data_IF_385193851854
#
_entry.id   IF_385193851854
#
_cell.length_a   1.000
_cell.length_b   1.000
_cell.length_c   1.000
_cell.angle_alpha   90.00
_cell.angle_beta   90.00
_cell.angle_gamma   90.00
#
_symmetry.space_group_name_H-M   'P 1'
#
loop_
_entity.id
_entity.type
_entity.pdbx_description
1 polymer ?
#
# COMPACT_ATOMS: atom_id res chain seq x y z
N UNK A 1 -3.75 10.46 6.73
CA UNK A 1 -4.19 9.28 7.00
C UNK A 1 -4.32 9.22 8.93
N UNK A 2 -5.54 8.74 9.04
CA UNK A 2 -6.10 8.64 10.33
C UNK A 2 -5.07 7.70 10.87
N UNK A 3 -5.34 7.58 12.54
CA UNK A 3 -4.37 6.76 13.04
C UNK A 3 -5.02 6.00 13.44
N UNK A 4 -6.28 5.20 13.04
CA UNK A 4 -6.97 3.66 12.91
C UNK A 4 -6.21 2.84 12.29
N UNK A 5 -6.41 3.59 10.76
CA UNK A 5 -5.89 3.24 9.80
C UNK A 5 -4.33 3.04 9.66
N UNK A 6 -3.74 3.81 10.41
CA UNK A 6 -2.29 3.87 10.63
C UNK A 6 -2.11 2.22 10.94
N UNK A 7 -2.97 1.98 12.67
CA UNK A 7 -2.66 1.29 13.48
C UNK A 7 -3.00 -0.12 12.76
N UNK A 8 -3.68 -0.08 11.83
CA UNK A 8 -4.27 -1.22 11.32
C UNK A 8 -3.22 -1.88 9.96
N UNK A 9 -2.85 -1.00 9.63
CA UNK A 9 -1.38 -1.55 8.49
C UNK A 9 -0.55 -1.70 9.37
N UNK A 10 -0.08 -1.22 10.08
CA UNK A 10 0.88 -2.01 11.27
C UNK A 10 0.59 -2.71 11.67
N UNK A 11 -0.89 -2.96 12.38
CA UNK A 11 -0.96 -4.37 12.69
C UNK A 11 -0.63 -5.92 11.85
N UNK A 12 -1.81 -5.54 10.61
CA UNK A 12 -1.29 -6.74 9.53
C UNK A 12 -0.05 -6.70 9.56
N UNK A 13 0.68 -5.71 9.12
CA UNK A 13 2.15 -5.72 8.85
C UNK A 13 3.63 -6.40 9.97
N UNK A 14 2.72 -6.19 11.08
CA UNK A 14 3.48 -6.89 12.54
C UNK A 14 4.46 -7.87 12.23
N UNK A 15 3.81 -8.88 11.75
CA UNK A 15 4.19 -10.33 11.41
C UNK A 15 5.55 -10.46 10.11
N UNK A 16 5.72 -9.57 9.60
CA UNK A 16 6.31 -9.24 8.41
C UNK A 16 7.51 -8.36 9.02
N UNK A 17 7.41 -7.55 10.22
CA UNK A 17 8.26 -6.69 10.69
C UNK A 17 8.80 -7.43 12.12
N UNK A 18 9.92 -8.22 11.40
CA UNK A 18 10.87 -8.76 12.70
C UNK A 18 11.72 -7.80 13.24
N UNK A 19 11.75 -7.38 14.40
CA UNK A 19 13.02 -6.56 14.55
C UNK A 19 14.69 -6.85 13.95
N UNK A 20 15.15 -6.22 13.33
CA UNK A 20 16.42 -6.51 12.93
C UNK A 20 16.47 -6.52 11.51
N UNK A 21 16.09 -6.42 10.82
CA UNK A 21 15.74 -6.24 9.31
C UNK A 21 15.33 -5.35 8.75
N UNK A 22 16.42 -4.18 8.00
CA UNK A 22 16.03 -3.08 7.44
C UNK A 22 14.91 -3.31 6.57
N UNK A 23 15.64 -4.05 5.64
CA UNK A 23 14.82 -4.19 4.44
C UNK A 23 13.07 -4.29 4.59
N UNK A 24 12.63 -4.79 6.17
CA UNK A 24 11.15 -4.70 5.96
C UNK A 24 10.66 -3.32 6.69
N UNK A 25 11.40 -2.54 7.34
CA UNK A 25 10.87 -1.41 7.88
C UNK A 25 10.80 -0.37 6.48
N UNK A 26 11.45 -0.52 5.50
CA UNK A 26 11.59 0.38 4.14
C UNK A 26 10.17 0.06 3.53
N UNK A 27 9.40 -1.42 3.49
CA UNK A 27 8.63 -2.36 3.16
C UNK A 27 7.59 -1.23 3.37
N UNK A 28 7.36 -1.66 4.80
CA UNK A 28 6.34 -0.35 5.78
C UNK A 28 6.28 0.87 5.35
N UNK A 29 7.24 1.65 4.81
CA UNK A 29 7.41 3.54 5.20
C UNK A 29 6.80 3.02 3.56
N UNK A 30 7.47 2.24 2.51
CA UNK A 30 6.82 2.21 1.21
C UNK A 30 5.08 1.69 1.46
N UNK A 31 4.83 0.75 2.07
CA UNK A 31 3.40 1.02 2.01
C UNK A 31 2.45 2.07 3.03
N UNK A 32 2.80 2.33 3.85
CA UNK A 32 2.53 3.87 4.15
C UNK A 32 2.52 5.11 3.02
N UNK A 33 3.02 5.25 2.60
CA UNK A 33 3.34 6.44 1.60
C UNK A 33 2.58 6.26 0.45
N UNK A 34 2.58 4.85 -0.07
CA UNK A 34 1.25 4.27 -1.18
C UNK A 34 -0.10 4.59 -0.91
N UNK A 35 -0.29 4.35 0.88
CA UNK A 35 -1.85 4.70 1.39
C UNK A 35 -2.13 6.22 1.21
N UNK A 36 -1.13 6.44 1.83
CA UNK A 36 -1.09 8.02 1.79
C UNK A 36 -1.54 9.07 0.88
N UNK A 37 -0.60 8.16 -0.57
CA UNK A 37 -0.96 9.16 -1.81
C UNK A 37 -2.03 8.90 -2.28
N UNK A 38 -2.82 7.58 -1.69
CA UNK A 38 -3.99 7.09 -2.48
C UNK A 38 -5.28 7.73 -1.59
N UNK A 39 -5.23 8.29 -0.51
CA UNK A 39 -6.07 9.06 0.27
C UNK A 39 -6.41 10.22 -0.03
N UNK A 40 -4.71 11.09 -0.49
CA UNK A 40 -4.74 12.50 -0.67
C UNK A 40 -5.37 12.80 -1.88
N UNK A 41 -5.18 11.58 -3.07
CA UNK A 41 -6.34 11.90 -4.13
C UNK A 41 -7.51 11.44 -4.47
N UNK A 42 -7.72 11.03 -2.90
CA UNK A 42 -9.34 10.07 -3.42
C UNK A 42 -10.49 10.82 -1.79
N UNK A 43 -9.76 11.52 -1.12
CA UNK A 43 -10.80 12.26 -0.33
C UNK A 43 -11.99 11.34 0.33
N UNK A 44 -12.99 10.98 -0.82
CA UNK A 44 -14.40 10.59 -0.37
C UNK A 44 -13.79 9.25 0.45
N UNK A 45 -13.11 8.72 -0.11
CA UNK A 45 -12.10 7.32 0.71
C UNK A 45 -12.35 7.27 1.88
N UNK A 46 -12.60 8.34 2.68
CA UNK A 46 -12.23 8.32 3.88
C UNK A 46 -11.79 8.05 4.89
N UNK A 47 -10.02 7.57 4.20
CA UNK A 47 -9.30 7.23 5.02
C UNK A 47 -9.60 5.80 4.84
N UNK A 48 -10.77 4.87 5.09
CA UNK A 48 -10.90 3.23 4.67
C UNK A 48 -10.16 2.94 4.05
N UNK A 49 -9.56 1.14 4.15
CA UNK A 49 -8.94 0.38 3.55
C UNK A 49 -9.82 -0.32 2.85
N UNK A 50 -11.10 -0.76 3.56
CA UNK A 50 -11.66 -1.80 2.86
C UNK A 50 -12.19 -0.58 1.36
N UNK A 51 -12.51 0.56 1.60
CA UNK A 51 -12.91 1.14 0.14
C UNK A 51 -11.77 1.23 -0.79
N UNK A 52 -10.72 1.30 -0.56
CA UNK A 52 -9.18 1.22 -1.50
C UNK A 52 -9.50 -0.17 -2.44
N UNK A 53 -9.62 0.17 -3.71
CA UNK A 53 -9.96 -1.42 -5.16
C UNK A 53 -9.00 -0.68 -5.98
N UNK A 54 -9.03 -1.42 -6.87
CA UNK A 54 -8.80 -1.19 -8.04
C UNK A 54 -8.68 0.06 -8.97
N UNK A 55 -10.02 0.55 -8.79
CA UNK A 55 -10.00 1.77 -9.57
C UNK A 55 -8.49 3.03 -8.87
N UNK A 56 -8.69 2.74 -7.46
CA UNK A 56 -8.04 3.28 -6.77
C UNK A 56 -6.27 3.51 -6.81
N UNK A 57 -5.79 2.00 -7.14
CA UNK A 57 -4.29 1.54 -7.23
C UNK A 57 -3.96 2.13 -9.14
N UNK A 58 -5.03 1.75 -9.61
CA UNK A 58 -4.89 2.32 -10.79
C UNK A 58 -4.58 3.59 -11.14
N UNK A 59 -5.39 4.65 -10.19
CA UNK A 59 -5.28 5.70 -10.36
C UNK A 59 -3.62 6.32 -9.71
N UNK A 60 -3.43 5.58 -8.45
CA UNK A 60 -1.69 5.77 -7.57
C UNK A 60 -0.51 5.34 -9.17
N UNK A 61 -1.21 3.79 -9.68
CA UNK A 61 -0.17 3.44 -10.91
C UNK A 61 0.20 4.59 -11.99
N UNK A 62 -1.10 5.07 -12.32
CA UNK A 62 -0.52 6.67 -13.28
C UNK A 62 0.01 7.53 -12.96
N UNK A 63 -0.42 7.80 -11.90
CA UNK A 63 0.38 8.83 -10.98
C UNK A 63 2.02 8.92 -11.03
N UNK A 64 2.04 7.46 -10.72
CA UNK A 64 3.59 6.73 -10.22
C UNK A 64 4.04 6.43 -11.78
N UNK A 65 3.55 6.55 -13.32
CA UNK A 65 4.39 6.01 -14.16
C UNK A 65 5.77 6.47 -14.49
N UNK A 66 5.91 7.41 -14.46
CA UNK A 66 7.18 8.00 -14.29
C UNK A 66 8.20 7.52 -13.98
N UNK A 67 8.18 6.82 -12.79
CA UNK A 67 9.10 5.99 -12.03
C UNK A 67 9.49 4.99 -12.77
N UNK A 68 10.72 4.39 -12.40
CA UNK A 68 11.06 2.87 -13.28
C UNK A 68 10.69 1.90 -13.15
N UNK A 69 10.45 0.74 -13.70
CA UNK A 69 9.98 -0.16 -13.85
C UNK A 69 10.42 -1.02 -12.79
N UNK A 70 11.76 -1.12 -12.32
CA UNK A 70 12.32 -1.92 -10.81
C UNK A 70 11.49 -1.11 -9.61
N UNK A 71 10.95 0.11 -9.26
CA UNK A 71 10.66 0.62 -8.40
C UNK A 71 9.32 0.31 -8.28
N UNK A 72 8.49 0.54 -9.21
CA UNK A 72 6.49 0.47 -9.46
C UNK A 72 6.50 -1.56 -9.00
N UNK A 73 7.74 -1.68 -9.26
CA UNK A 73 7.56 -3.65 -9.11
C UNK A 73 8.05 -3.82 -7.83
N UNK A 74 8.66 -3.16 -7.14
CA UNK A 74 9.09 -2.72 -5.53
C UNK A 74 7.92 -2.91 -4.68
N UNK A 75 7.15 -1.61 -5.34
CA UNK A 75 5.99 -0.82 -4.48
C UNK A 75 4.73 -2.02 -4.81
N UNK A 76 4.52 -2.96 -6.29
CA UNK A 76 3.58 -3.51 -6.09
C UNK A 76 3.42 -4.80 -5.28
N UNK A 77 4.89 -5.31 -5.23
CA UNK A 77 5.33 -6.49 -4.31
C UNK A 77 4.60 -6.37 -2.68
N UNK A 78 4.77 -5.09 -2.42
CA UNK A 78 4.71 -4.62 -0.75
C UNK A 78 3.10 -4.57 -0.87
N UNK A 79 1.72 -4.42 -2.06
CA UNK A 79 1.19 -3.63 -1.96
C UNK A 79 0.51 -5.00 -1.32
N UNK A 80 0.93 -6.19 -2.75
CA UNK A 80 0.74 -7.19 -2.49
C UNK A 80 0.41 -8.52 -1.56
N UNK A 81 1.71 -8.16 -0.96
CA UNK A 81 2.37 -8.77 0.74
C UNK A 81 1.11 -8.39 1.36
N UNK A 82 0.80 -6.57 1.49
CA UNK A 82 -0.20 -6.31 2.42
C UNK A 82 -1.47 -6.85 2.01
N UNK A 83 -1.89 -6.91 0.96
CA UNK A 83 -3.60 -7.20 0.63
C UNK A 83 -4.16 -8.82 0.99
N UNK A 84 -2.73 -9.37 0.49
CA UNK A 84 -3.08 -10.94 0.94
C UNK A 84 -3.01 -11.10 2.44
N UNK A 85 -2.44 -10.31 3.28
CA UNK A 85 -1.65 -10.30 4.49
C UNK A 85 -3.22 -9.94 5.34
N UNK A 86 -3.86 -9.00 4.72
CA UNK A 86 -5.07 -8.27 5.48
C UNK A 86 -6.35 -9.24 4.78
N UNK A 87 -6.44 -10.00 3.91
CA UNK A 87 -7.31 -10.83 3.51
C UNK A 87 -8.21 -9.96 2.66
N UNK A 88 -8.03 -8.81 1.89
CA UNK A 88 -8.84 -8.06 1.49
C UNK A 88 -9.02 -8.54 0.11
N UNK A 89 -10.87 -8.79 -0.15
CA UNK A 89 -10.76 -9.74 -1.58
C UNK A 89 -10.58 -9.23 -3.04
N UNK A 90 -9.89 -7.98 -2.62
CA UNK A 90 -9.19 -7.35 -3.81
C UNK A 90 -7.96 -7.84 -4.43
N UNK A 91 -8.05 -7.84 -5.76
CA UNK A 91 -6.40 -7.66 -6.31
C UNK A 91 -5.69 -6.74 -6.27
N UNK A 92 -4.48 -6.40 -6.49
CA UNK A 92 -3.45 -5.55 -6.72
C UNK A 92 -3.44 -5.71 -8.04
N UNK A 93 -4.16 -4.84 -9.17
CA UNK A 93 -3.40 -4.48 -10.26
C UNK A 93 -2.01 -4.56 -10.25
N UNK A 94 -1.53 -4.95 -11.41
CA UNK A 94 0.20 -4.78 -12.04
C UNK A 94 -0.11 -3.55 -12.16
N UNK A 95 1.13 -2.91 -11.97
CA UNK A 95 1.70 -1.73 -12.78
C UNK A 95 2.39 -2.21 -14.19
N UNK A 96 1.40 -1.60 -15.08
CA UNK A 96 1.91 -1.62 -16.65
C UNK A 96 3.35 -1.02 -16.75
#
# INVERSE_FOLDING_TARGET
>A
MNPTTYKQIRTVMAPYVKKGIPYRKKQLKRLLAIIEDIFEHEPYLNENLSRVGRKQMMGYWRRTAHETHKTRKEKYDVLKLFFDAAQLKRKVPCPK
#
